data_IF_647691534089
#
_entry.id   IF_647691534089
#
_cell.length_a   1.000
_cell.length_b   1.000
_cell.length_c   1.000
_cell.angle_alpha   90.00
_cell.angle_beta   90.00
_cell.angle_gamma   90.00
#
_symmetry.space_group_name_H-M   'P 1'
#
loop_
_entity.id
_entity.type
_entity.pdbx_description
1 polymer ?
#
# COMPACT_ATOMS: atom_id res chain seq x y z
N UNK A 1 -12.20 -11.44 26.40
CA UNK A 1 -10.19 -11.98 26.91
C UNK A 1 -10.08 -10.67 26.53
N UNK A 2 -9.47 -9.57 27.36
CA UNK A 2 -9.24 -8.31 27.78
C UNK A 2 -8.57 -7.89 26.44
N UNK A 3 -8.43 -6.79 25.86
CA UNK A 3 -7.55 -5.55 25.99
C UNK A 3 -7.82 -4.49 26.64
N UNK A 4 -7.57 -3.97 27.68
CA UNK A 4 -7.40 -2.78 29.05
C UNK A 4 -6.73 -2.31 29.20
N UNK A 5 -5.69 -2.84 29.25
CA UNK A 5 -4.49 -2.71 29.91
C UNK A 5 -3.29 -1.37 29.20
N UNK A 6 -3.80 -0.92 28.21
CA UNK A 6 -2.34 0.33 27.56
C UNK A 6 -2.99 1.18 28.01
N UNK A 7 -4.33 1.50 29.05
CA UNK A 7 -4.52 3.07 28.92
C UNK A 7 -3.76 3.67 30.47
N UNK A 8 -3.67 2.70 31.28
CA UNK A 8 -3.60 2.53 32.39
C UNK A 8 -2.04 3.24 32.99
N UNK A 9 -1.14 3.10 32.15
CA UNK A 9 0.37 3.78 32.04
C UNK A 9 0.79 5.28 32.43
N UNK A 10 -0.33 5.83 31.43
CA UNK A 10 0.03 7.53 31.15
C UNK A 10 -0.71 8.32 32.51
N UNK A 11 -1.04 7.37 33.59
CA UNK A 11 -2.10 8.35 34.62
C UNK A 11 -1.30 8.39 35.43
N UNK A 12 -0.14 7.09 35.72
CA UNK A 12 0.42 7.24 36.91
C UNK A 12 1.86 7.74 37.14
N UNK A 13 2.29 8.80 36.31
CA UNK A 13 3.24 9.49 36.11
C UNK A 13 2.52 11.29 36.65
N UNK A 14 1.40 11.00 36.53
CA UNK A 14 0.89 12.91 37.14
C UNK A 14 0.69 12.67 38.35
N UNK A 15 0.36 11.69 39.30
CA UNK A 15 0.26 11.77 40.64
C UNK A 15 1.09 12.03 42.22
N UNK A 16 2.41 11.87 41.54
CA UNK A 16 3.71 12.02 42.71
C UNK A 16 3.82 13.46 42.78
N UNK A 17 3.35 14.27 42.89
CA UNK A 17 3.98 15.85 43.20
C UNK A 17 3.03 16.09 44.36
N UNK A 18 3.04 15.54 45.63
CA UNK A 18 2.39 16.12 46.55
C UNK A 18 4.04 16.18 47.67
N UNK A 19 4.10 16.89 47.80
CA UNK A 19 4.68 17.62 48.93
C UNK A 19 5.76 16.73 49.89
N UNK A 20 6.75 17.06 49.76
CA UNK A 20 8.01 16.88 50.86
C UNK A 20 9.18 17.96 50.35
N UNK A 21 8.86 19.04 51.02
CA UNK A 21 10.09 20.38 50.83
C UNK A 21 11.10 19.25 51.92
N UNK A 22 12.18 19.47 51.05
CA UNK A 22 13.71 18.92 51.70
C UNK A 22 14.05 20.04 52.59
N UNK A 23 14.06 20.71 53.44
CA UNK A 23 15.03 21.82 54.13
C UNK A 23 16.40 20.91 54.39
N UNK A 24 16.67 21.68 53.28
CA UNK A 24 18.33 21.63 53.12
C UNK A 24 19.28 22.82 52.51
N UNK A 25 19.60 23.72 53.69
CA UNK A 25 20.65 24.49 53.26
C UNK A 25 21.98 24.34 52.72
N UNK A 26 21.94 24.96 51.43
CA UNK A 26 23.26 25.02 50.53
C UNK A 26 22.50 25.40 49.17
N UNK A 27 22.61 27.17 49.31
CA UNK A 27 22.07 27.71 47.59
C UNK A 27 22.72 27.41 46.68
N UNK A 28 22.57 26.10 46.08
CA UNK A 28 22.86 25.74 44.74
C UNK A 28 22.42 26.70 44.09
N UNK A 29 22.93 27.99 43.17
CA UNK A 29 22.70 28.97 42.45
C UNK A 29 22.40 27.79 41.15
N UNK A 30 21.47 27.44 40.76
CA UNK A 30 21.52 26.54 39.55
C UNK A 30 21.39 27.92 38.58
N UNK A 31 21.85 28.40 37.45
CA UNK A 31 21.46 29.09 36.56
C UNK A 31 20.61 28.48 35.74
N UNK A 32 19.11 29.86 35.80
CA UNK A 32 17.92 29.38 35.17
C UNK A 32 17.88 29.49 33.86
N UNK A 33 19.04 30.07 33.31
CA UNK A 33 19.32 30.23 31.95
C UNK A 33 20.33 28.31 31.54
N UNK A 34 20.43 27.20 32.93
CA UNK A 34 20.93 26.14 32.32
C UNK A 34 19.42 24.93 32.30
N UNK A 35 18.58 25.17 33.26
CA UNK A 35 17.73 24.34 33.15
C UNK A 35 16.00 24.88 32.06
N UNK A 36 16.16 26.07 31.99
CA UNK A 36 15.46 26.48 29.97
C UNK A 36 16.22 26.30 29.20
N UNK A 37 17.52 25.68 28.86
CA UNK A 37 18.49 25.09 27.74
C UNK A 37 17.68 23.77 28.05
N UNK A 38 17.72 23.17 29.14
CA UNK A 38 17.65 21.63 29.47
C UNK A 38 15.84 21.02 28.73
N UNK A 39 15.22 21.62 29.24
CA UNK A 39 13.75 21.52 28.72
C UNK A 39 13.33 22.22 27.28
N UNK A 40 14.34 22.60 27.00
CA UNK A 40 14.31 22.94 25.49
C UNK A 40 14.63 21.78 24.46
N UNK A 41 15.70 21.10 25.08
CA UNK A 41 16.46 20.40 24.46
C UNK A 41 15.29 18.71 24.55
N UNK A 42 14.82 18.70 25.90
CA UNK A 42 13.84 17.47 25.96
C UNK A 42 12.77 17.57 25.31
N UNK A 43 12.00 18.73 24.70
CA UNK A 43 11.44 19.57 23.97
C UNK A 43 11.55 18.80 22.36
N UNK A 44 12.40 19.64 22.10
CA UNK A 44 12.85 18.83 20.88
C UNK A 44 13.41 17.69 20.70
N UNK A 45 13.92 16.72 21.66
CA UNK A 45 13.83 15.22 21.34
C UNK A 45 12.72 14.66 21.12
N UNK A 46 11.86 15.00 22.52
CA UNK A 46 10.57 14.39 22.15
C UNK A 46 9.75 14.86 20.93
N UNK A 47 9.76 15.71 19.94
CA UNK A 47 9.48 16.05 19.23
C UNK A 47 10.36 15.29 17.50
N UNK A 48 11.95 15.30 17.74
CA UNK A 48 12.12 14.18 17.26
C UNK A 48 11.98 12.84 17.09
N UNK A 49 11.77 11.94 18.34
CA UNK A 49 10.82 10.91 18.47
C UNK A 49 9.69 10.88 17.84
N UNK A 50 9.11 11.81 17.89
CA UNK A 50 7.62 11.89 16.94
C UNK A 50 7.79 11.81 15.52
N UNK A 51 8.81 12.90 15.21
CA UNK A 51 8.68 12.51 13.93
C UNK A 51 9.34 11.83 13.10
N UNK A 52 10.40 10.93 13.88
CA UNK A 52 10.80 9.73 13.66
C UNK A 52 9.82 8.83 13.36
N UNK A 53 9.10 8.57 14.77
CA UNK A 53 7.88 7.38 14.82
C UNK A 53 6.56 7.49 13.54
N UNK A 54 6.38 8.69 13.16
CA UNK A 54 5.70 8.91 12.66
C UNK A 54 6.51 8.84 11.02
N UNK A 55 7.86 8.88 10.59
CA UNK A 55 8.77 8.74 9.82
C UNK A 55 8.30 6.35 9.31
N UNK A 56 8.22 6.62 10.17
CA UNK A 56 8.30 5.06 10.53
C UNK A 56 7.23 4.17 10.30
N UNK A 57 6.10 4.89 10.49
CA UNK A 57 4.72 4.48 10.33
C UNK A 57 4.47 4.45 8.81
N UNK A 58 4.40 5.93 8.42
CA UNK A 58 4.63 6.39 7.02
C UNK A 58 5.10 5.56 6.00
N UNK A 59 5.99 5.23 6.30
CA UNK A 59 7.15 4.06 5.44
C UNK A 59 6.70 2.76 5.68
N UNK A 60 6.24 2.11 6.40
CA UNK A 60 5.44 1.20 7.20
C UNK A 60 4.33 0.77 6.21
N UNK A 61 3.59 1.70 5.93
CA UNK A 61 2.16 1.92 4.92
C UNK A 61 2.50 1.36 3.87
N UNK A 62 3.60 2.22 3.35
CA UNK A 62 3.77 2.08 1.65
C UNK A 62 4.42 0.91 1.54
N UNK A 63 5.06 0.31 2.61
CA UNK A 63 5.42 -1.16 2.06
C UNK A 63 4.43 -2.36 2.13
N UNK A 64 3.29 -2.13 2.75
CA UNK A 64 2.01 -2.51 2.94
C UNK A 64 1.15 -2.39 1.68
N UNK A 65 1.09 -1.14 1.39
CA UNK A 65 0.61 -1.13 -0.02
C UNK A 65 1.24 -1.06 -1.07
N UNK A 66 2.17 -1.26 -1.60
CA UNK A 66 2.98 -2.02 -2.57
C UNK A 66 2.73 -3.62 -2.54
N UNK A 67 2.60 -4.15 -1.51
CA UNK A 67 2.17 -5.59 -1.85
C UNK A 67 1.24 -5.74 -2.30
N UNK A 68 0.05 -4.87 -2.16
CA UNK A 68 -1.25 -5.32 -2.38
C UNK A 68 -1.45 -4.55 -4.23
N UNK A 69 -0.26 -4.33 -4.76
CA UNK A 69 -0.39 -4.17 -6.19
C UNK A 69 -0.17 -5.44 -7.04
N UNK A 70 -1.56 -5.61 -8.08
CA UNK A 70 -0.87 -6.48 -8.87
C UNK A 70 0.19 -6.96 -9.50
N UNK A 71 1.58 -6.61 -9.20
CA UNK A 71 3.05 -6.93 -9.73
C UNK A 71 3.71 -8.02 -8.80
N UNK A 72 4.29 -8.72 -9.27
CA UNK A 72 5.40 -9.25 -8.91
C UNK A 72 6.36 -8.89 -7.22
N UNK A 73 6.12 -9.59 -6.35
CA UNK A 73 7.15 -9.07 -5.23
C UNK A 73 8.36 -8.85 -5.45
N UNK A 74 9.15 -8.85 -6.60
CA UNK A 74 10.42 -8.85 -6.86
C UNK A 74 10.72 -7.51 -7.64
N UNK A 75 9.41 -6.92 -8.10
CA UNK A 75 8.59 -5.19 -8.58
C UNK A 75 9.16 -4.70 -7.78
N UNK A 76 7.89 -4.90 -6.89
CA UNK A 76 7.16 -3.91 -5.59
C UNK A 76 8.04 -3.48 -4.35
N UNK A 77 9.20 -4.86 -4.25
CA UNK A 77 9.66 -4.52 -2.90
C UNK A 77 11.03 -3.16 -3.52
N UNK A 78 11.25 -2.94 -4.95
CA UNK A 78 12.22 -1.80 -5.76
C UNK A 78 11.18 -0.63 -5.56
N UNK A 79 9.44 -0.58 -5.65
CA UNK A 79 9.62 0.52 -5.76
C UNK A 79 9.65 2.22 -4.84
N UNK A 80 10.08 2.96 -5.37
CA UNK A 80 10.00 4.38 -4.82
C UNK A 80 8.54 4.81 -4.27
N UNK A 81 8.81 5.61 -3.41
CA UNK A 81 6.98 5.80 -2.81
C UNK A 81 6.20 7.03 -3.78
N UNK A 82 6.58 7.13 -4.69
CA UNK A 82 5.61 8.22 -6.09
C UNK A 82 5.60 6.96 -6.75
N UNK A 83 5.91 6.22 -7.05
CA UNK A 83 5.88 4.99 -7.95
C UNK A 83 4.52 4.10 -7.35
N UNK A 84 5.05 3.86 -6.74
CA UNK A 84 3.88 3.40 -5.40
C UNK A 84 2.28 4.19 -5.46
N UNK A 85 2.57 5.33 -5.28
CA UNK A 85 1.51 6.09 -5.70
C UNK A 85 0.08 6.05 -6.76
N UNK A 86 1.75 6.58 -7.38
CA UNK A 86 0.95 6.46 -8.96
C UNK A 86 0.52 5.40 -9.86
N UNK A 87 1.48 3.74 -8.98
CA UNK A 87 0.61 2.63 -9.78
C UNK A 87 -0.43 2.58 -8.83
N UNK A 88 -0.86 2.81 -7.57
CA UNK A 88 -2.01 2.66 -6.70
C UNK A 88 -2.94 3.41 -7.74
N UNK A 89 -3.65 4.54 -7.70
CA UNK A 89 -4.10 5.63 -8.35
C UNK A 89 -4.08 4.94 -9.78
N UNK A 90 -3.69 4.97 -10.53
CA UNK A 90 -3.86 4.09 -11.81
C UNK A 90 -4.48 2.76 -11.95
N UNK A 91 -4.79 2.10 -10.80
CA UNK A 91 -5.03 0.93 -10.80
C UNK A 91 -6.33 0.97 -10.57
N UNK A 92 -6.58 1.93 -9.37
CA UNK A 92 -7.94 1.88 -9.16
C UNK A 92 -8.63 2.76 -9.95
N UNK A 93 -8.54 3.55 -10.68
CA UNK A 93 -8.95 4.31 -12.01
C UNK A 93 -9.13 3.40 -13.13
N UNK A 94 -8.01 2.45 -13.07
CA UNK A 94 -8.26 1.28 -14.18
C UNK A 94 -9.23 0.52 -13.95
N UNK A 95 -9.61 0.08 -12.84
CA UNK A 95 -10.96 -0.67 -12.01
C UNK A 95 -11.87 0.01 -12.23
N UNK A 96 -12.05 0.97 -12.15
CA UNK A 96 -13.01 1.82 -12.25
C UNK A 96 -13.88 2.04 -13.22
N UNK A 97 -12.46 2.30 -14.36
CA UNK A 97 -12.89 2.48 -15.80
C UNK A 97 -13.38 1.40 -16.73
N UNK A 98 -13.18 0.05 -16.09
CA UNK A 98 -13.66 -1.28 -16.63
C UNK A 98 -15.25 -1.71 -16.01
N UNK A 99 -15.37 -1.17 -15.12
CA UNK A 99 -16.71 -1.08 -14.63
C UNK A 99 -17.73 -0.15 -15.61
N UNK A 100 -17.28 0.65 -16.80
CA UNK A 100 -18.04 1.46 -17.49
C UNK A 100 -17.97 1.13 -18.92
N UNK A 101 -17.23 0.01 -18.72
CA UNK A 101 -17.16 -0.30 -20.30
C UNK A 101 -18.32 -1.56 -21.24
N UNK A 102 -18.63 -1.35 -22.07
CA UNK A 102 -19.71 -1.97 -22.73
C UNK A 102 -19.14 -3.31 -23.80
N UNK A 103 -19.39 -4.19 -23.65
CA UNK A 103 -19.69 -5.18 -22.58
C UNK A 103 -18.60 -5.24 -21.06
N UNK A 104 -19.17 -4.95 -20.13
CA UNK A 104 -17.97 -4.82 -18.95
C UNK A 104 -16.62 -5.20 -18.69
N UNK A 105 -15.27 -5.43 -18.55
CA UNK A 105 -14.55 -6.09 -18.76
C UNK A 105 -14.50 -7.37 -17.83
N UNK A 106 -14.85 -7.05 -16.47
CA UNK A 106 -14.85 -7.95 -15.72
C UNK A 106 -16.27 -8.62 -16.23
N UNK A 107 -15.90 -10.48 -15.91
CA UNK A 107 -17.30 -11.16 -16.11
C UNK A 107 -17.54 -11.89 -15.26
N UNK A 108 -16.95 -11.15 -13.68
CA UNK A 108 -17.47 -11.56 -12.38
C UNK A 108 -19.15 -11.65 -12.34
N UNK A 109 -19.83 -11.71 -13.58
CA UNK A 109 -21.02 -12.15 -13.71
C UNK A 109 -21.88 -13.39 -13.56
N UNK A 110 -23.13 -13.23 -12.49
CA UNK A 110 -23.55 -15.05 -12.56
C UNK A 110 -23.18 -15.66 -13.47
N UNK A 111 -22.51 -17.25 -13.55
CA UNK A 111 -22.55 -18.14 -14.58
C UNK A 111 -23.88 -18.07 -15.27
N UNK A 112 -23.60 -17.85 -16.56
CA UNK A 112 -25.22 -17.96 -17.58
C UNK A 112 -25.47 -19.09 -16.64
N UNK A 113 -26.73 -19.33 -16.87
CA UNK A 113 -27.58 -20.05 -15.89
C UNK A 113 -27.77 -20.72 -17.19
N UNK A 114 -27.03 -22.31 -17.04
CA UNK A 114 -26.81 -23.69 -17.73
C UNK A 114 -27.56 -24.01 -16.80
N UNK A 115 -29.55 -24.02 -17.92
CA UNK A 115 -30.36 -24.75 -17.70
C UNK A 115 -30.28 -25.82 -18.27
N UNK A 116 -29.75 -27.04 -17.56
CA UNK A 116 -29.72 -28.45 -17.98
C UNK A 116 -29.74 -28.54 -19.72
N UNK A 117 -28.27 -29.55 -20.00
CA UNK A 117 -28.31 -30.59 -20.61
C UNK A 117 -26.72 -31.00 -20.29
N UNK A 118 -26.98 -32.34 -19.95
CA UNK A 118 -26.11 -33.80 -20.11
C UNK A 118 -24.24 -33.71 -20.66
N UNK A 119 -23.49 -34.55 -19.49
CA UNK A 119 -22.31 -35.32 -19.87
C UNK A 119 -21.20 -34.40 -20.03
N UNK A 120 -20.75 -34.27 -18.80
CA UNK A 120 -19.21 -33.97 -19.25
C UNK A 120 -18.53 -35.16 -19.02
N UNK A 121 -18.08 -35.36 -19.85
CA UNK A 121 -17.07 -36.22 -20.86
C UNK A 121 -15.96 -35.25 -20.59
N UNK A 122 -14.84 -35.93 -19.21
CA UNK A 122 -13.90 -35.58 -19.05
C UNK A 122 -12.53 -35.47 -20.06
N UNK A 123 -12.55 -35.04 -21.35
CA UNK A 123 -11.94 -34.92 -22.77
C UNK A 123 -10.70 -34.10 -22.24
N UNK A 124 -9.68 -34.83 -22.89
CA UNK A 124 -8.40 -34.25 -22.97
C UNK A 124 -8.28 -32.59 -23.32
N UNK A 125 -9.34 -32.30 -24.30
CA UNK A 125 -9.68 -30.93 -24.99
C UNK A 125 -10.45 -29.93 -23.77
N UNK A 126 -11.33 -30.88 -23.13
CA UNK A 126 -11.61 -29.79 -22.04
C UNK A 126 -11.01 -29.16 -20.99
N UNK A 127 -9.63 -29.94 -20.65
CA UNK A 127 -8.56 -29.74 -19.90
C UNK A 127 -7.60 -28.65 -20.29
N UNK A 128 -7.38 -28.76 -21.55
CA UNK A 128 -6.73 -27.81 -22.84
C UNK A 128 -7.03 -26.49 -23.20
N UNK A 129 -8.31 -26.68 -22.98
CA UNK A 129 -9.42 -25.26 -22.52
C UNK A 129 -9.07 -24.45 -21.64
N UNK A 130 -9.07 -25.12 -20.40
CA UNK A 130 -8.84 -24.70 -18.95
C UNK A 130 -7.84 -24.16 -19.25
N UNK A 131 -7.04 -24.96 -19.46
CA UNK A 131 -5.33 -24.45 -19.21
C UNK A 131 -5.16 -23.12 -20.33
N UNK A 132 -5.74 -23.05 -21.11
CA UNK A 132 -6.00 -21.99 -22.37
C UNK A 132 -6.27 -20.46 -21.41
N UNK A 133 -7.71 -20.69 -21.09
CA UNK A 133 -8.06 -19.58 -20.16
C UNK A 133 -7.65 -19.08 -18.95
N UNK A 134 -6.47 -20.26 -18.63
CA UNK A 134 -6.02 -19.36 -17.29
C UNK A 134 -4.92 -18.42 -17.57
N UNK A 135 -4.68 -18.97 -19.03
CA UNK A 135 -3.09 -18.03 -19.57
C UNK A 135 -3.79 -16.84 -21.02
N UNK A 136 -4.89 -16.97 -21.04
CA UNK A 136 -5.39 -16.20 -22.23
C UNK A 136 -4.75 -14.47 -22.30
N UNK A 137 -4.50 -13.43 -21.11
CA UNK A 137 -3.86 -12.63 -21.35
C UNK A 137 -2.52 -12.40 -21.71
N UNK A 138 -1.57 -13.40 -21.45
CA UNK A 138 -0.28 -13.58 -22.09
C UNK A 138 -0.42 -14.51 -23.16
N UNK A 139 -0.78 -14.77 -23.90
CA UNK A 139 -1.54 -15.27 -25.03
C UNK A 139 -1.70 -14.00 -26.10
N UNK A 140 -2.46 -13.45 -25.46
CA UNK A 140 -2.99 -11.90 -26.17
C UNK A 140 -1.90 -11.04 -26.37
N UNK A 141 -0.98 -10.86 -25.50
CA UNK A 141 -0.25 -9.93 -25.73
C UNK A 141 0.79 -10.20 -26.37
N UNK A 142 1.19 -12.21 -26.52
CA UNK A 142 2.56 -12.72 -27.52
C UNK A 142 1.95 -12.88 -28.96
N UNK A 143 0.23 -12.46 -29.17
CA UNK A 143 -0.14 -12.69 -30.66
C UNK A 143 -0.07 -10.80 -31.03
N UNK A 144 0.58 -10.08 -30.31
CA UNK A 144 0.00 -8.57 -30.55
C UNK A 144 1.48 -8.26 -30.78
N UNK A 145 1.60 -7.74 -32.41
CA UNK A 145 3.17 -7.11 -32.35
C UNK A 145 2.93 -5.68 -32.35
N UNK A 146 2.72 -5.15 -31.04
CA UNK A 146 2.72 -4.40 -30.39
C UNK A 146 2.47 -4.41 -28.85
N UNK A 147 1.72 -3.36 -28.45
CA UNK A 147 1.14 -2.90 -26.82
C UNK A 147 0.11 -2.52 -26.79
N UNK A 148 -0.53 -2.88 -25.70
CA UNK A 148 -2.05 -2.30 -25.57
C UNK A 148 -1.65 -0.97 -24.39
N UNK A 149 -2.62 -0.28 -24.74
CA UNK A 149 -2.61 1.21 -23.66
C UNK A 149 -4.37 1.36 -23.05
N UNK A 150 -4.59 2.12 -21.63
CA UNK A 150 -5.64 2.44 -21.73
C UNK A 150 -5.08 3.87 -20.93
N UNK A 151 -5.81 4.41 -21.50
CA UNK A 151 -5.55 6.16 -20.93
C UNK A 151 -6.88 6.51 -21.02
N UNK A 152 -6.50 7.79 -19.60
CA UNK A 152 -7.56 8.43 -19.23
C UNK A 152 -8.36 9.72 -20.18
N UNK A 153 -9.44 10.44 -20.16
CA UNK A 153 -9.86 11.72 -20.65
C UNK A 153 -8.42 12.57 -20.49
N UNK A 154 -8.02 12.81 -19.43
CA UNK A 154 -7.00 14.00 -19.34
C UNK A 154 -5.50 13.30 -19.89
N UNK A 155 -5.53 12.40 -20.55
CA UNK A 155 -4.11 12.04 -21.18
C UNK A 155 -3.16 11.05 -20.11
N UNK A 156 -3.58 10.78 -18.86
CA UNK A 156 -2.74 9.66 -17.93
C UNK A 156 -3.28 8.52 -18.69
N UNK A 157 -2.22 7.57 -18.20
CA UNK A 157 -2.08 6.21 -18.30
C UNK A 157 -2.33 5.29 -17.26
N UNK A 158 -4.12 4.84 -17.78
CA UNK A 158 -4.26 4.07 -16.45
C UNK A 158 -3.78 2.50 -16.35
N UNK A 159 -3.32 1.82 -17.86
CA UNK A 159 -2.35 0.41 -18.52
C UNK A 159 -1.75 0.71 -19.16
N UNK A 160 -0.67 0.30 -19.45
CA UNK A 160 0.26 -0.26 -20.36
C UNK A 160 0.80 -1.78 -20.01
N UNK A 161 1.08 -2.35 -21.49
CA UNK A 161 1.17 -3.44 -21.36
C UNK A 161 2.46 -4.22 -21.41
N UNK A 162 3.55 -4.96 -20.37
CA UNK A 162 4.55 -5.28 -20.33
C UNK A 162 5.49 -4.78 -21.33
N UNK A 163 5.13 -5.33 -22.80
CA UNK A 163 5.32 -5.45 -24.11
C UNK A 163 6.25 -4.25 -24.50
N UNK A 164 5.32 -3.13 -23.82
CA UNK A 164 6.24 -1.73 -24.89
C UNK A 164 7.66 -1.71 -24.22
N UNK A 165 7.92 -2.68 -23.66
CA UNK A 165 9.49 -2.29 -23.12
C UNK A 165 10.59 -2.97 -24.36
N UNK A 166 9.95 -3.45 -24.99
CA UNK A 166 10.53 -4.73 -26.45
C UNK A 166 10.39 -3.96 -27.74
N UNK A 167 9.31 -2.53 -27.46
CA UNK A 167 9.04 -2.11 -29.03
C UNK A 167 9.79 -0.71 -28.34
N UNK A 168 9.71 0.40 -27.18
CA UNK A 168 10.12 1.43 -26.98
C UNK A 168 11.50 1.26 -25.86
N UNK A 169 11.63 0.22 -25.51
CA UNK A 169 12.58 0.00 -24.79
C UNK A 169 11.81 0.90 -23.10
N UNK A 170 10.64 1.31 -22.83
CA UNK A 170 9.85 2.27 -21.24
C UNK A 170 9.67 0.53 -20.51
N UNK A 171 10.22 1.32 -19.08
CA UNK A 171 9.62 0.34 -18.13
C UNK A 171 7.80 0.56 -18.22
N UNK A 172 7.04 -0.33 -17.28
CA UNK A 172 5.50 -0.91 -17.22
C UNK A 172 5.23 0.43 -15.92
N UNK A 173 6.37 0.46 -15.22
CA UNK A 173 6.72 0.36 -13.38
C UNK A 173 7.54 1.73 -13.63
#
# INVERSE_FOLDING_TARGET
>A
MLPYQAVAMDYAVSSSFQRHQPSLGLGVNINPAFTHSCILELRKEKSRDAARSRRGKENFEFYELAKMLPLPAAITSQLDKASIIRLTISYLKLRDFSGHGEPPWNRDGPPPNKTLKTGRNRSSAGLAMEIFEQHQGTHILQSLDGFALAVASDGRFLYISETVSIYLGLSQV
#
